data_IF_209525399659
#
_entry.id   IF_209525399659
#
_cell.length_a   1.000
_cell.length_b   1.000
_cell.length_c   1.000
_cell.angle_alpha   90.00
_cell.angle_beta   90.00
_cell.angle_gamma   90.00
#
_symmetry.space_group_name_H-M   'P 1'
#
loop_
_entity.id
_entity.type
_entity.pdbx_description
1 polymer ?
#
# COMPACT_ATOMS: atom_id res chain seq x y z
N UNK A 1 0.98 -9.52 -12.94
CA UNK A 1 2.36 -8.77 -13.11
C UNK A 1 3.20 -10.17 -13.62
N UNK A 2 4.43 -9.91 -14.58
CA UNK A 2 4.42 -11.39 -15.17
C UNK A 2 6.60 -10.64 -14.37
N UNK A 3 7.25 -11.59 -14.39
CA UNK A 3 8.67 -11.13 -13.77
C UNK A 3 9.52 -10.57 -14.37
N UNK A 4 9.03 -10.47 -16.24
CA UNK A 4 9.75 -9.68 -17.30
C UNK A 4 9.31 -7.69 -17.08
N UNK A 5 7.78 -8.44 -16.66
CA UNK A 5 7.13 -6.55 -16.54
C UNK A 5 7.78 -6.04 -15.66
N UNK A 6 8.13 -6.57 -14.28
CA UNK A 6 9.03 -6.02 -13.01
C UNK A 6 10.83 -5.75 -13.13
N UNK A 7 10.83 -6.33 -14.30
CA UNK A 7 12.28 -6.06 -14.75
C UNK A 7 12.65 -5.37 -15.43
N UNK A 8 11.43 -4.76 -16.53
CA UNK A 8 11.46 -3.86 -17.46
C UNK A 8 11.10 -2.50 -16.93
N UNK A 9 10.27 -2.72 -15.73
CA UNK A 9 10.03 -1.33 -15.05
C UNK A 9 11.14 -1.10 -13.93
N UNK A 10 11.91 -2.06 -13.75
CA UNK A 10 12.77 -1.48 -12.99
C UNK A 10 14.18 -1.33 -13.80
N UNK A 11 14.54 -2.07 -14.54
CA UNK A 11 15.33 -1.41 -15.21
C UNK A 11 15.36 -0.01 -16.21
N UNK A 12 13.96 -0.12 -16.55
CA UNK A 12 13.62 1.60 -17.35
C UNK A 12 13.91 2.96 -16.07
N UNK A 13 13.76 2.36 -15.00
CA UNK A 13 13.98 3.33 -13.74
C UNK A 13 15.21 3.60 -13.48
N UNK A 14 16.31 2.79 -13.67
CA UNK A 14 18.03 3.01 -13.87
C UNK A 14 18.20 3.05 -14.60
N UNK A 15 18.29 3.02 -16.07
CA UNK A 15 18.79 3.20 -17.10
C UNK A 15 19.02 4.58 -17.61
N UNK A 16 17.66 5.20 -17.27
CA UNK A 16 17.98 7.22 -17.42
C UNK A 16 19.29 7.52 -16.31
N UNK A 17 19.84 7.06 -15.23
CA UNK A 17 20.78 6.93 -14.06
C UNK A 17 21.49 7.01 -13.98
N UNK A 18 22.30 5.62 -14.12
CA UNK A 18 23.38 4.84 -14.04
C UNK A 18 24.06 4.43 -15.61
N UNK A 19 25.63 4.56 -16.07
CA UNK A 19 26.36 3.91 -16.99
C UNK A 19 26.12 2.61 -16.35
N UNK A 20 26.13 1.68 -17.15
CA UNK A 20 26.01 -0.28 -16.75
C UNK A 20 27.69 -0.77 -15.81
N UNK A 21 28.85 0.63 -16.21
CA UNK A 21 29.90 0.81 -15.33
C UNK A 21 29.80 1.18 -13.92
N UNK A 22 28.97 1.92 -13.06
CA UNK A 22 28.64 1.61 -11.67
C UNK A 22 28.77 0.88 -10.73
N UNK A 23 30.63 0.61 -10.03
CA UNK A 23 30.71 -0.14 -9.25
C UNK A 23 29.50 -0.17 -8.21
N UNK A 24 29.75 -0.74 -7.58
CA UNK A 24 28.16 -1.24 -6.42
C UNK A 24 28.01 -0.13 -5.70
N UNK A 25 29.17 0.06 -4.92
CA UNK A 25 28.81 0.90 -4.10
C UNK A 25 28.81 2.60 -4.47
N UNK A 26 28.76 3.19 -5.56
CA UNK A 26 28.84 4.35 -6.47
C UNK A 26 26.93 4.04 -6.81
N UNK A 27 26.35 2.30 -7.06
CA UNK A 27 24.85 2.52 -7.22
C UNK A 27 24.64 2.24 -6.23
N UNK A 28 24.97 2.17 -4.85
CA UNK A 28 24.54 2.45 -3.31
C UNK A 28 24.47 3.60 -2.79
N UNK A 29 25.45 4.52 -3.17
CA UNK A 29 25.41 5.97 -2.98
C UNK A 29 24.20 6.81 -3.47
N UNK A 30 24.49 6.33 -5.24
CA UNK A 30 23.22 7.25 -5.90
C UNK A 30 21.93 6.75 -5.63
N UNK A 31 21.85 5.54 -5.33
CA UNK A 31 20.56 4.89 -4.89
C UNK A 31 19.61 5.67 -3.86
N UNK A 32 21.02 5.99 -2.65
CA UNK A 32 20.53 6.51 -1.53
C UNK A 32 19.86 8.04 -1.61
N UNK A 33 21.00 9.02 -2.45
CA UNK A 33 20.75 9.98 -3.11
C UNK A 33 19.90 10.49 -2.97
N UNK A 34 19.00 9.13 -4.58
CA UNK A 34 17.95 9.20 -4.95
C UNK A 34 17.00 9.34 -3.99
N UNK A 35 16.76 8.08 -3.26
CA UNK A 35 15.90 8.20 -2.06
C UNK A 35 15.76 9.37 -1.34
N UNK A 36 16.77 9.84 -1.17
CA UNK A 36 16.38 11.18 -0.27
C UNK A 36 15.89 12.18 -0.78
N UNK A 37 15.83 12.46 -1.75
CA UNK A 37 15.35 13.57 -3.08
C UNK A 37 14.02 12.80 -3.19
N UNK A 38 13.56 11.57 -3.83
CA UNK A 38 12.36 11.41 -3.56
C UNK A 38 11.24 11.74 -2.56
N UNK A 39 12.17 11.09 -1.27
CA UNK A 39 11.70 11.41 0.14
C UNK A 39 11.13 12.72 0.81
N UNK A 40 12.12 14.07 0.43
CA UNK A 40 12.32 15.36 0.63
C UNK A 40 11.16 16.02 -0.42
N UNK A 41 10.47 15.23 -1.36
CA UNK A 41 10.03 16.10 -2.72
C UNK A 41 8.40 15.52 -2.22
N UNK A 42 8.63 13.82 -1.54
CA UNK A 42 7.15 13.34 -0.95
C UNK A 42 7.13 14.19 0.51
N UNK A 43 7.64 14.37 1.41
CA UNK A 43 7.64 15.12 1.99
C UNK A 43 7.34 16.62 1.71
N UNK A 44 7.50 17.47 1.48
CA UNK A 44 7.55 18.40 0.83
C UNK A 44 6.29 19.05 0.65
N UNK A 45 5.29 17.89 -0.51
CA UNK A 45 4.13 17.46 -1.29
C UNK A 45 3.55 16.96 -0.11
N UNK A 46 3.71 16.10 1.07
CA UNK A 46 2.63 15.72 1.93
C UNK A 46 2.24 17.44 2.97
N UNK A 47 3.63 18.19 3.25
CA UNK A 47 3.37 19.04 4.24
C UNK A 47 2.82 20.22 3.20
N UNK A 48 2.58 20.21 2.37
CA UNK A 48 1.93 21.25 0.95
C UNK A 48 0.49 21.02 1.56
N UNK A 49 -0.14 19.47 1.30
CA UNK A 49 -1.13 19.41 1.25
C UNK A 49 -2.24 18.78 2.48
N UNK A 50 -1.51 19.23 3.97
CA UNK A 50 -1.91 19.14 5.35
C UNK A 50 -3.32 19.88 5.27
N UNK A 51 -3.44 20.90 4.45
CA UNK A 51 -4.71 21.85 5.09
C UNK A 51 -5.57 21.30 3.50
N UNK A 52 -5.05 20.74 2.80
CA UNK A 52 -5.88 20.54 1.44
C UNK A 52 -6.53 19.41 0.97
N UNK A 53 -7.96 18.90 1.93
CA UNK A 53 -8.54 17.91 1.80
C UNK A 53 -8.52 16.50 0.99
N UNK A 54 -7.53 15.76 1.09
CA UNK A 54 -8.03 14.61 -0.22
C UNK A 54 -9.58 14.27 0.28
N UNK A 55 -10.25 14.72 -1.02
CA UNK A 55 -11.89 14.63 -0.85
C UNK A 55 -12.03 13.34 -1.31
N UNK A 56 -12.83 12.76 0.25
CA UNK A 56 -13.20 11.48 0.18
C UNK A 56 -14.44 11.70 0.12
N UNK A 57 -15.19 11.15 -0.92
CA UNK A 57 -16.48 11.40 -1.08
C UNK A 57 -17.41 10.71 0.37
N UNK A 58 -18.78 10.92 -0.52
CA UNK A 58 -19.39 10.37 1.15
C UNK A 58 -19.76 8.81 0.78
N UNK A 59 -19.49 8.74 0.18
CA UNK A 59 -20.05 6.95 -0.27
C UNK A 59 -18.75 6.40 -0.51
N UNK A 60 -17.38 7.07 0.41
CA UNK A 60 -16.03 6.39 0.41
C UNK A 60 -15.50 6.04 1.60
N UNK A 61 -16.39 5.80 2.29
CA UNK A 61 -16.28 5.60 4.02
C UNK A 61 -14.98 4.83 4.11
N UNK A 62 -14.70 3.59 3.81
CA UNK A 62 -13.12 2.99 3.57
C UNK A 62 -12.12 3.51 3.48
N UNK A 63 -11.90 4.82 2.80
CA UNK A 63 -11.13 5.30 2.28
C UNK A 63 -11.01 6.79 3.50
N UNK A 64 -11.54 6.94 4.33
CA UNK A 64 -11.59 8.17 5.39
C UNK A 64 -10.25 8.06 6.44
N UNK A 65 -10.66 6.87 6.81
CA UNK A 65 -9.14 7.23 8.01
C UNK A 65 -8.11 7.09 7.27
N UNK A 66 -7.76 5.61 6.27
CA UNK A 66 -6.47 6.01 5.49
C UNK A 66 -6.02 7.31 4.75
N UNK A 67 -7.36 8.17 4.45
CA UNK A 67 -6.77 9.31 4.23
C UNK A 67 -6.01 10.60 5.02
N UNK A 68 -6.31 10.27 6.26
CA UNK A 68 -5.64 11.10 7.45
C UNK A 68 -4.23 10.52 6.91
N UNK A 69 -4.31 9.17 7.19
CA UNK A 69 -2.72 8.28 7.82
C UNK A 69 -1.53 7.92 6.58
N UNK A 70 -2.31 7.51 5.59
CA UNK A 70 -1.46 7.25 4.65
C UNK A 70 -0.21 8.40 3.38
N UNK A 71 0.76 8.28 3.24
CA UNK A 71 1.29 9.28 2.26
C UNK A 71 0.35 9.52 1.39
N UNK A 72 0.45 10.80 0.49
CA UNK A 72 -0.42 10.76 -1.04
C UNK A 72 0.04 10.01 -1.89
N UNK A 73 1.12 9.64 -2.32
CA UNK A 73 0.96 8.71 -3.24
C UNK A 73 0.74 7.26 -2.75
N UNK A 74 0.86 7.16 -1.70
CA UNK A 74 0.14 5.25 -1.12
C UNK A 74 -1.14 5.37 -1.28
N UNK A 75 -2.01 6.45 -0.87
CA UNK A 75 -3.77 7.05 -0.83
C UNK A 75 -4.36 6.55 -2.12
N UNK A 76 -3.60 7.62 -2.83
CA UNK A 76 -4.22 7.63 -4.70
C UNK A 76 -4.21 5.68 -4.91
N UNK A 77 -3.08 5.02 -4.84
CA UNK A 77 -3.11 3.59 -5.12
C UNK A 77 -4.40 3.16 -4.65
N UNK A 78 -4.73 3.50 -3.01
CA UNK A 78 -5.75 2.85 -2.57
C UNK A 78 -6.88 3.10 -3.23
N UNK A 79 -7.15 4.41 -3.63
CA UNK A 79 -8.01 4.50 -4.31
C UNK A 79 -8.11 3.84 -5.69
N UNK A 80 -7.58 3.69 -6.31
CA UNK A 80 -7.29 3.36 -7.23
C UNK A 80 -7.65 1.82 -7.63
N UNK A 81 -7.66 0.70 -6.05
CA UNK A 81 -8.11 -0.36 -5.27
C UNK A 81 -9.63 0.12 -5.48
N UNK A 82 -10.11 1.36 -4.71
CA UNK A 82 -11.15 1.46 -4.19
C UNK A 82 -12.29 1.22 -5.41
N UNK A 83 -11.59 2.02 -6.26
CA UNK A 83 -12.65 2.25 -7.33
C UNK A 83 -13.06 0.93 -8.79
N UNK A 84 -12.25 0.05 -8.00
CA UNK A 84 -11.93 -1.51 -8.83
C UNK A 84 -12.93 -2.13 -8.56
N UNK A 85 -13.41 -1.87 -7.15
CA UNK A 85 -14.64 -2.61 -6.12
C UNK A 85 -15.97 -2.63 -6.92
N UNK A 86 -15.91 -1.86 -7.88
CA UNK A 86 -17.34 -1.87 -8.48
C UNK A 86 -17.53 -3.16 -9.43
N UNK A 87 -16.18 -3.85 -10.21
CA UNK A 87 -15.90 -4.59 -10.72
C UNK A 87 -16.24 -5.97 -10.58
N UNK A 88 -16.89 -6.02 -9.26
CA UNK A 88 -16.93 -7.61 -8.63
C UNK A 88 -17.57 -7.74 -7.83
N UNK A 89 -17.89 -9.17 -7.65
CA UNK A 89 -19.26 -9.79 -6.46
C UNK A 89 -18.33 -9.79 -5.49
N UNK A 90 -18.65 -11.04 -4.24
CA UNK A 90 -18.70 -11.63 -3.51
C UNK A 90 -19.74 -11.83 -3.01
N UNK A 91 -19.00 -13.50 -3.19
CA UNK A 91 -20.09 -14.64 -2.87
C UNK A 91 -19.51 -15.46 -1.73
N UNK A 92 -20.06 -15.24 -0.79
CA UNK A 92 -20.17 -16.41 0.92
C UNK A 92 -20.22 -17.77 0.29
N UNK A 93 -19.16 -18.65 1.01
CA UNK A 93 -18.99 -20.04 0.49
C UNK A 93 -19.17 -21.13 1.54
N UNK A 94 -18.42 -20.76 2.89
CA UNK A 94 -18.48 -21.52 4.11
C UNK A 94 -18.32 -19.95 5.43
N UNK A 95 -19.30 -20.49 6.27
CA UNK A 95 -18.91 -20.24 7.73
C UNK A 95 -18.96 -20.89 8.63
N UNK A 96 -17.71 -20.45 9.58
CA UNK A 96 -17.82 -21.51 10.76
C UNK A 96 -17.33 -20.71 11.65
N UNK A 97 -17.98 -20.29 13.01
CA UNK A 97 -18.15 -19.39 13.93
C UNK A 97 -17.60 -18.20 13.63
N UNK A 98 -16.52 -17.95 13.77
CA UNK A 98 -16.19 -16.08 13.34
C UNK A 98 -15.52 -16.11 11.64
N UNK A 99 -14.79 -17.15 11.30
CA UNK A 99 -13.77 -17.66 10.21
C UNK A 99 -14.98 -17.74 8.69
N UNK A 100 -14.83 -16.94 7.83
CA UNK A 100 -15.78 -16.48 6.71
C UNK A 100 -15.04 -16.71 5.73
N UNK A 101 -15.40 -17.73 4.58
CA UNK A 101 -14.73 -17.62 3.16
C UNK A 101 -15.43 -17.76 2.40
N UNK A 102 -14.85 -16.57 1.45
CA UNK A 102 -15.53 -16.37 0.20
C UNK A 102 -15.05 -16.32 -1.12
N UNK A 103 -15.93 -16.67 -1.96
CA UNK A 103 -15.02 -16.13 -3.71
C UNK A 103 -15.53 -14.96 -4.13
N UNK A 104 -14.13 -13.93 -4.56
CA UNK A 104 -14.88 -12.60 -5.20
C UNK A 104 -14.63 -12.88 -6.49
N UNK A 105 -15.69 -12.60 -7.40
CA UNK A 105 -15.20 -13.10 -8.77
C UNK A 105 -15.60 -11.52 -9.29
N UNK A 106 -15.12 -11.54 -10.25
CA UNK A 106 -15.36 -10.23 -11.81
C UNK A 106 -17.17 -10.37 -12.61
N UNK A 107 -17.93 -9.13 -12.52
CA UNK A 107 -18.63 -9.14 -13.36
C UNK A 107 -18.68 -9.43 -14.47
N UNK A 108 -17.87 -9.26 -15.54
CA UNK A 108 -17.45 -9.03 -16.99
C UNK A 108 -17.01 -10.66 -17.68
N UNK A 109 -17.39 -11.65 -16.59
CA UNK A 109 -17.39 -12.83 -17.37
C UNK A 109 -16.31 -13.93 -17.50
N UNK A 110 -14.68 -12.86 -17.41
CA UNK A 110 -13.53 -12.68 -16.55
C UNK A 110 -13.17 -14.78 -15.73
N UNK A 111 -12.78 -15.22 -15.65
CA UNK A 111 -12.31 -16.76 -14.64
C UNK A 111 -11.80 -16.21 -13.66
N UNK A 112 -11.46 -15.10 -13.73
CA UNK A 112 -10.45 -14.07 -12.58
C UNK A 112 -11.72 -14.54 -11.20
N UNK A 113 -11.22 -15.36 -10.21
CA UNK A 113 -12.10 -15.58 -9.03
C UNK A 113 -10.83 -15.79 -7.81
N UNK A 114 -11.33 -14.93 -6.90
CA UNK A 114 -10.04 -15.21 -5.50
C UNK A 114 -10.83 -15.23 -4.58
N UNK A 115 -10.41 -16.21 -3.73
CA UNK A 115 -10.68 -16.57 -2.20
C UNK A 115 -10.35 -15.95 -1.12
N UNK A 116 -10.92 -15.44 -0.13
CA UNK A 116 -11.06 -14.84 1.07
C UNK A 116 -11.31 -15.65 2.25
N UNK A 117 -10.36 -15.30 3.20
CA UNK A 117 -10.82 -15.83 4.60
C UNK A 117 -10.34 -14.46 5.41
N UNK A 118 -11.60 -14.67 6.14
CA UNK A 118 -11.60 -13.09 6.76
C UNK A 118 -12.10 -14.28 8.56
N UNK A 119 -11.34 -13.44 9.64
CA UNK A 119 -12.28 -13.76 11.15
C UNK A 119 -12.99 -12.30 10.82
N UNK A 120 -14.09 -12.35 11.19
CA UNK A 120 -15.06 -11.24 11.32
C UNK A 120 -15.39 -10.44 12.77
N UNK A 121 -14.74 -11.53 13.63
CA UNK A 121 -14.53 -10.73 14.82
C UNK A 121 -12.99 -10.05 14.67
N UNK A 122 -12.16 -10.86 14.37
CA UNK A 122 -10.66 -9.76 14.62
C UNK A 122 -10.60 -8.85 13.50
N UNK A 123 -11.54 -8.94 12.30
CA UNK A 123 -11.25 -8.33 11.37
C UNK A 123 -9.61 -8.53 10.61
N UNK A 124 -9.54 -9.48 10.82
CA UNK A 124 -7.81 -9.96 9.67
C UNK A 124 -7.97 -11.36 8.74
N UNK A 125 -7.60 -11.36 7.86
CA UNK A 125 -7.83 -12.02 6.90
C UNK A 125 -6.93 -12.04 5.61
N UNK A 126 -6.94 -12.82 4.67
CA UNK A 126 -6.09 -12.24 3.69
C UNK A 126 -7.02 -12.81 2.13
N UNK A 127 -6.30 -12.58 1.66
CA UNK A 127 -6.75 -12.34 -0.47
C UNK A 127 -5.71 -13.67 -1.22
N UNK A 128 -6.41 -14.10 -1.72
CA UNK A 128 -5.57 -15.31 -2.46
C UNK A 128 -4.58 -14.07 -3.69
N UNK A 129 -5.29 -13.15 -3.63
CA UNK A 129 -4.35 -12.14 -4.75
C UNK A 129 -2.76 -11.87 -4.08
N UNK A 130 -2.89 -12.18 -3.45
CA UNK A 130 -1.68 -11.58 -1.95
C UNK A 130 -0.87 -10.23 -2.25
N UNK A 131 -1.73 -9.26 -2.84
CA UNK A 131 -1.64 -7.88 -2.90
C UNK A 131 -1.08 -7.43 -1.12
N UNK A 132 -1.65 -7.72 -0.13
CA UNK A 132 -1.44 -6.88 0.91
C UNK A 132 -0.02 -7.78 1.28
N UNK A 133 0.14 -8.88 1.25
CA UNK A 133 1.33 -9.60 1.64
C UNK A 133 2.61 -8.80 0.66
N UNK A 134 1.99 -8.78 -0.64
CA UNK A 134 3.50 -8.32 -1.21
C UNK A 134 3.57 -7.03 -1.00
N UNK A 135 2.64 -5.89 -1.10
CA UNK A 135 2.61 -4.32 -1.52
C UNK A 135 2.66 -4.03 -0.04
N UNK A 136 1.63 -4.67 1.12
CA UNK A 136 0.89 -3.95 1.96
C UNK A 136 -0.24 -3.10 2.02
N UNK A 137 -1.06 -3.23 0.97
CA UNK A 137 -2.13 -2.43 0.59
C UNK A 137 -3.31 -3.23 0.34
N UNK A 138 -4.82 -2.87 0.87
CA UNK A 138 -5.88 -3.64 0.24
C UNK A 138 -6.22 -3.59 -0.67
N UNK A 139 -5.85 -4.81 -1.32
CA UNK A 139 -6.95 -5.18 -2.63
C UNK A 139 -8.41 -4.82 -2.83
N UNK A 140 -8.92 -4.39 -3.99
CA UNK A 140 -9.91 -4.24 -4.06
C UNK A 140 -10.82 -5.25 -4.11
N UNK A 141 -10.27 -6.55 -3.85
CA UNK A 141 -11.22 -7.95 -3.40
C UNK A 141 -11.45 -7.99 -2.13
N UNK A 142 -10.65 -7.58 -0.86
CA UNK A 142 -10.98 -7.08 0.29
C UNK A 142 -11.65 -5.84 0.23
N UNK A 143 -11.35 -5.12 -0.11
CA UNK A 143 -12.25 -3.51 0.05
C UNK A 143 -14.19 -4.02 -0.55
N UNK A 144 -14.03 -5.03 -1.23
CA UNK A 144 -15.25 -5.44 -1.91
C UNK A 144 -16.15 -6.05 -0.64
N UNK A 145 -15.27 -7.20 -0.22
CA UNK A 145 -16.09 -8.21 0.98
C UNK A 145 -16.21 -7.08 1.94
N UNK A 146 -15.30 -6.02 2.69
CA UNK A 146 -15.83 -4.93 3.60
C UNK A 146 -16.75 -4.25 3.06
N UNK A 147 -16.89 -3.61 2.32
CA UNK A 147 -18.23 -3.31 1.87
C UNK A 147 -19.42 -4.13 1.37
N UNK A 148 -19.53 -5.34 1.53
CA UNK A 148 -20.38 -6.99 1.15
C UNK A 148 -20.95 -6.42 3.10
N UNK A 149 -20.19 -6.76 3.89
CA UNK A 149 -20.37 -6.83 5.70
C UNK A 149 -20.51 -5.56 6.14
N UNK A 150 -21.26 -4.27 5.42
CA UNK A 150 -21.15 -3.09 5.82
C UNK A 150 -20.04 -2.62 6.63
N UNK A 151 -18.54 -2.96 6.82
CA UNK A 151 -17.33 -2.01 7.05
C UNK A 151 -17.32 -1.25 6.73
N UNK A 152 -17.41 -0.14 7.61
CA UNK A 152 -17.23 1.13 6.89
C UNK A 152 -15.72 1.83 7.07
N UNK A 153 -14.90 1.33 7.54
CA UNK A 153 -13.52 1.54 7.75
C UNK A 153 -12.44 0.29 7.87
N UNK A 154 -11.41 0.76 7.08
CA UNK A 154 -10.38 -0.38 6.72
C UNK A 154 -10.09 -1.29 8.31
N UNK A 155 -10.27 -2.06 8.71
CA UNK A 155 -9.63 -2.53 9.75
C UNK A 155 -7.91 -2.04 9.68
N UNK A 156 -7.44 -2.28 11.17
CA UNK A 156 -6.03 -1.81 11.62
C UNK A 156 -4.75 -2.96 10.81
N UNK A 157 -5.69 -3.99 10.83
CA UNK A 157 -4.90 -4.89 10.61
C UNK A 157 -4.65 -4.64 8.85
N UNK A 158 -5.27 -4.55 8.30
CA UNK A 158 -5.06 -3.69 6.65
C UNK A 158 -4.66 -2.82 6.57
N UNK A 159 -3.69 -1.78 7.69
CA UNK A 159 -2.66 -0.72 7.64
C UNK A 159 -1.92 -0.75 7.36
N UNK A 160 -0.78 -0.94 6.36
CA UNK A 160 0.64 -1.10 6.86
C UNK A 160 1.67 0.41 7.25
N UNK A 161 2.21 0.34 8.61
CA UNK A 161 2.90 1.13 8.96
C UNK A 161 3.85 2.15 7.88
N UNK A 162 4.21 1.34 7.43
CA UNK A 162 5.71 1.77 6.42
C UNK A 162 4.75 3.05 5.30
N UNK A 163 3.28 2.67 5.00
CA UNK A 163 3.21 3.73 4.03
C UNK A 163 2.26 4.98 4.39
N UNK A 164 2.40 4.84 5.66
CA UNK A 164 1.57 5.75 6.67
C UNK A 164 3.07 7.47 7.04
N UNK A 165 2.16 8.53 7.24
CA UNK A 165 2.95 9.47 7.26
C UNK A 165 4.21 9.70 7.72
N UNK A 166 5.18 10.20 7.82
CA UNK A 166 6.15 9.93 9.17
C UNK A 166 6.88 7.97 9.24
N UNK A 167 6.33 7.27 8.37
CA UNK A 167 7.14 6.04 8.96
C UNK A 167 8.63 6.21 8.67
N UNK A 168 8.84 6.94 8.25
CA UNK A 168 10.63 7.14 8.15
C UNK A 168 11.46 7.90 8.97
N UNK A 169 10.19 8.65 9.72
CA UNK A 169 10.71 9.25 10.92
C UNK A 169 11.66 8.67 11.57
N UNK A 170 11.08 7.19 11.76
CA UNK A 170 11.81 6.22 13.07
C UNK A 170 13.02 5.96 12.92
N UNK A 171 13.52 5.91 11.57
CA UNK A 171 15.05 5.47 11.08
C UNK A 171 16.14 6.51 11.50
N UNK A 172 15.69 7.93 11.92
CA UNK A 172 16.56 9.06 12.11
C UNK A 172 17.15 9.24 13.44
N UNK A 173 16.46 8.69 14.44
CA UNK A 173 16.38 8.14 15.85
C UNK A 173 17.87 7.93 16.19
N UNK A 174 17.79 7.15 15.58
CA UNK A 174 19.33 5.92 15.39
C UNK A 174 20.34 6.77 15.05
N UNK A 175 20.74 7.94 13.96
CA UNK A 175 22.16 8.14 13.66
C UNK A 175 22.33 9.49 14.23
N UNK A 176 21.29 9.94 14.92
CA UNK A 176 21.72 11.62 15.76
C UNK A 176 22.44 11.48 17.30
N UNK A 177 22.00 9.57 17.48
CA UNK A 177 22.90 9.41 18.89
C UNK A 177 24.24 8.99 18.41
N UNK A 178 24.83 8.54 17.54
CA UNK A 178 26.42 8.29 17.24
C UNK A 178 26.88 9.38 16.65
N UNK A 179 26.87 10.63 16.34
CA UNK A 179 27.55 12.02 16.10
C UNK A 179 28.31 12.89 16.75
N UNK A 180 27.70 12.62 18.30
CA UNK A 180 27.96 13.62 19.71
C UNK A 180 28.89 12.97 20.09
N UNK A 181 29.79 12.29 20.00
CA UNK A 181 30.81 11.16 20.59
C UNK A 181 32.06 11.49 20.18
N UNK A 182 32.32 11.84 19.28
CA UNK A 182 34.03 11.93 18.71
C UNK A 182 34.93 13.44 18.73
N UNK A 183 34.77 14.09 19.79
CA UNK A 183 35.76 15.22 19.84
C UNK A 183 36.17 15.35 21.71
N UNK A 184 37.11 14.80 21.99
CA UNK A 184 38.35 14.70 22.89
C UNK A 184 39.69 14.30 22.23
#
# INVERSE_FOLDING_TARGET
>A
MSSREWSESTNNFFNGWLPITTGLCNFVTKYEATLLEVYERESAEDFALEHKYRQVGPHQALLKDPGKVYTRTTFHKLQDQFDQVVRFVAIERYVEGNVRQLTVKSHSGHTESFEIEIDSEKLTGNCGCKLFEYVGLSCCHLLKVFSKYDILKIPKAFIMTRWTIGANKFSRSYDESQLEGDNL
#
